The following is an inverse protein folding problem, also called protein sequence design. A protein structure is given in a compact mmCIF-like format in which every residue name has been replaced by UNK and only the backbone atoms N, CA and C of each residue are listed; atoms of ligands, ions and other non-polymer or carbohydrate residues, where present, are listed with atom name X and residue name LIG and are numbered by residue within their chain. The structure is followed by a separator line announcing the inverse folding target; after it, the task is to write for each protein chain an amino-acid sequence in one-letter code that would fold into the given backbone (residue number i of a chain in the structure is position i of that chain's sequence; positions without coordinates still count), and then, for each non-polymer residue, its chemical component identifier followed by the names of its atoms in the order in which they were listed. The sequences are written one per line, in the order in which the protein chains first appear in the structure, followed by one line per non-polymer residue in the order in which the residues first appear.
data_IF_999420770837
#
_entry.id   IF_999420770837
#
_cell.length_a   1.000
_cell.length_b   1.000
_cell.length_c   1.000
_cell.angle_alpha   90.00
_cell.angle_beta   90.00
_cell.angle_gamma   90.00
#
_symmetry.space_group_name_H-M   'P 1'
#
loop_
_entity.id
_entity.type
_entity.pdbx_description
1 polymer ?
#
# COMPACT_ATOMS: atom_id res chain seq x y z
N UNK A 1 -4.78 1.44 20.00
CA UNK A 1 -4.51 0.62 18.43
C UNK A 1 -6.07 1.11 18.07
N UNK A 2 -6.40 1.94 16.75
CA UNK A 2 -7.43 1.89 16.53
C UNK A 2 -7.57 1.61 14.82
N UNK A 3 -8.41 0.50 14.40
CA UNK A 3 -8.29 0.04 12.67
C UNK A 3 -9.65 0.42 12.45
N UNK A 4 -9.11 2.40 12.08
CA UNK A 4 -10.55 2.81 12.02
C UNK A 4 -10.55 3.73 10.90
N UNK A 5 -9.07 3.68 9.85
CA UNK A 5 -8.77 4.31 9.02
C UNK A 5 -9.29 3.76 7.47
N UNK A 6 -9.35 3.96 6.70
CA UNK A 6 -9.69 3.25 5.83
C UNK A 6 -8.62 3.69 5.10
N UNK A 7 -8.01 2.61 4.44
CA UNK A 7 -6.85 2.21 3.53
C UNK A 7 -7.85 1.55 2.02
N UNK A 8 -7.11 1.54 0.96
CA UNK A 8 -7.40 1.76 -0.42
C UNK A 8 -6.38 0.46 -0.53
N UNK A 9 -6.22 -0.48 -0.89
CA UNK A 9 -5.25 -1.72 -1.52
C UNK A 9 -5.63 -1.75 -3.60
N UNK A 10 -4.73 -0.86 -3.56
CA UNK A 10 -5.03 -0.59 -5.44
C UNK A 10 -3.72 -2.03 -6.24
N UNK A 11 -4.95 -2.60 -6.81
CA UNK A 11 -4.01 -3.53 -8.38
C UNK A 11 -4.25 -2.61 -9.63
N UNK A 12 -2.78 -2.31 -10.31
CA UNK A 12 -2.87 -1.73 -11.14
C UNK A 12 -3.01 -2.67 -12.63
N UNK A 13 -3.68 -2.78 -13.09
CA UNK A 13 -3.85 -3.59 -14.77
C UNK A 13 -3.23 -2.80 -15.94
N UNK A 14 -2.56 -3.28 -16.50
CA UNK A 14 -1.97 -2.68 -17.97
C UNK A 14 -3.12 -3.25 -18.36
N UNK A 15 -3.70 -2.40 -19.38
CA UNK A 15 -4.67 -2.27 -20.62
C UNK A 15 -3.87 -3.19 -21.59
N UNK A 16 -4.76 -4.18 -22.42
CA UNK A 16 -4.32 -4.47 -23.22
C UNK A 16 -4.61 -4.44 -25.09
N UNK A 17 -3.33 -4.72 -25.43
CA UNK A 17 -3.07 -4.26 -26.84
C UNK A 17 -4.48 -4.49 -27.82
N UNK A 18 -5.05 -3.26 -28.69
CA UNK A 18 -5.98 -3.99 -29.41
C UNK A 18 -5.32 -3.41 -30.89
N UNK A 19 -5.41 -4.67 -31.60
CA UNK A 19 -4.52 -5.16 -32.80
C UNK A 19 -5.52 -4.49 -33.90
N UNK A 20 -6.87 -4.01 -33.89
CA UNK A 20 -7.89 -3.95 -34.44
C UNK A 20 -7.39 -1.81 -35.06
N UNK A 21 -7.31 -1.46 -33.98
CA UNK A 21 -6.82 0.26 -34.09
C UNK A 21 -5.57 0.03 -33.40
N UNK A 22 -4.85 -0.45 -33.54
CA UNK A 22 -3.58 -0.19 -33.32
C UNK A 22 -2.62 0.41 -31.61
N UNK A 23 -3.57 0.56 -30.80
CA UNK A 23 -3.76 1.17 -29.33
C UNK A 23 -3.93 0.07 -28.38
N UNK A 24 -3.30 0.33 -27.03
CA UNK A 24 -3.63 -0.16 -26.11
C UNK A 24 -4.78 -0.19 -25.25
N UNK A 25 -5.80 -0.59 -24.63
CA UNK A 25 -6.87 0.07 -23.83
C UNK A 25 -6.16 1.22 -22.36
N UNK A 26 -7.26 1.49 -21.88
CA UNK A 26 -6.97 2.53 -20.42
C UNK A 26 -6.23 1.01 -19.23
N UNK A 27 -5.61 1.41 -18.70
CA UNK A 27 -5.30 0.54 -17.52
C UNK A 27 -6.35 0.88 -16.25
N UNK A 28 -6.20 -0.66 -15.82
CA UNK A 28 -7.61 -0.09 -14.65
C UNK A 28 -7.32 -0.80 -13.62
N UNK A 29 -7.51 0.17 -12.76
CA UNK A 29 -7.17 0.01 -10.84
C UNK A 29 -8.11 -0.19 -10.03
N UNK A 30 -8.59 -1.65 -9.59
CA UNK A 30 -8.98 -2.38 -8.69
C UNK A 30 -8.90 -2.32 -7.31
N UNK A 31 -9.56 -1.33 -6.70
CA UNK A 31 -9.19 -1.02 -5.46
C UNK A 31 -10.00 -1.91 -4.17
N UNK A 32 -9.32 -2.41 -3.01
CA UNK A 32 -9.97 -2.92 -1.86
C UNK A 32 -10.23 -2.03 -0.85
N UNK A 33 -11.12 -1.78 -0.02
CA UNK A 33 -11.03 -1.21 0.90
C UNK A 33 -11.11 -1.70 2.56
N UNK A 34 -10.56 -1.99 2.83
CA UNK A 34 -9.88 -2.38 4.36
C UNK A 34 -9.47 -1.32 5.74
N UNK A 35 -10.19 -1.16 6.59
CA UNK A 35 -9.62 -0.30 7.48
C UNK A 35 -8.59 -1.22 8.39
N UNK A 36 -7.97 -0.25 8.56
CA UNK A 36 -6.15 0.05 9.21
C UNK A 36 -6.19 0.76 10.61
N UNK A 37 -5.08 0.11 11.37
CA UNK A 37 -4.22 1.44 12.31
C UNK A 37 -3.15 2.20 11.10
N UNK A 38 -3.12 3.15 11.20
CA UNK A 38 -2.14 3.88 10.32
C UNK A 38 -1.53 5.12 11.08
N UNK A 39 -0.14 4.60 11.19
CA UNK A 39 0.58 5.60 11.98
C UNK A 39 1.93 6.32 11.20
N UNK A 40 2.34 7.34 11.69
CA UNK A 40 3.74 7.88 10.77
C UNK A 40 4.61 6.65 11.87
N UNK A 41 5.35 6.54 10.90
CA UNK A 41 6.85 5.87 11.28
C UNK A 41 7.75 6.04 11.75
N UNK A 42 8.38 5.36 13.12
CA UNK A 42 9.28 6.27 14.31
C UNK A 42 10.73 5.74 13.37
N UNK A 43 11.37 6.50 14.41
CA UNK A 43 12.50 6.67 13.92
C UNK A 43 13.53 4.96 14.26
N UNK A 44 12.99 4.02 14.83
CA UNK A 44 13.51 2.89 14.99
C UNK A 44 13.14 2.01 13.47
N UNK A 45 12.28 2.36 13.28
CA UNK A 45 11.18 1.21 11.59
C UNK A 45 12.05 2.31 11.10
N UNK A 46 12.20 3.62 11.04
CA UNK A 46 13.20 4.76 9.82
C UNK A 46 14.22 3.67 9.74
N UNK A 47 15.32 3.52 10.98
CA UNK A 47 16.59 2.73 10.66
C UNK A 47 16.45 1.86 10.36
N UNK A 48 15.05 0.87 10.74
CA UNK A 48 15.48 -0.51 10.20
C UNK A 48 15.43 -0.70 9.27
N UNK A 49 14.18 -0.20 8.71
CA UNK A 49 13.75 -0.68 6.91
C UNK A 49 14.56 0.57 6.18
N UNK A 50 15.18 1.96 6.06
CA UNK A 50 15.90 2.96 5.37
C UNK A 50 17.18 3.04 5.32
N UNK A 51 17.52 2.32 7.18
CA UNK A 51 19.17 3.22 7.80
C UNK A 51 19.26 4.74 7.50
N UNK A 52 18.07 5.66 7.03
CA UNK A 52 17.98 6.98 7.63
C UNK A 52 16.35 7.44 7.86
N UNK A 53 16.61 8.38 8.48
CA UNK A 53 15.22 9.07 8.04
C UNK A 53 14.15 9.86 6.98
N UNK A 54 13.07 9.45 7.06
CA UNK A 54 12.18 9.70 5.21
C UNK A 54 11.31 10.55 5.96
N UNK A 55 11.08 11.31 5.16
CA UNK A 55 9.62 11.93 5.37
C UNK A 55 8.29 11.22 4.60
N UNK A 56 7.52 11.22 5.08
CA UNK A 56 5.88 10.29 4.58
C UNK A 56 6.05 9.42 4.33
N UNK A 57 6.88 8.39 5.37
CA UNK A 57 6.61 6.79 5.70
C UNK A 57 5.97 6.41 6.87
N UNK A 58 4.72 6.10 6.77
CA UNK A 58 4.07 5.24 7.47
C UNK A 58 4.00 3.63 7.78
N UNK A 59 3.15 3.33 9.17
CA UNK A 59 3.01 1.87 9.03
C UNK A 59 1.57 1.61 9.15
N UNK A 60 1.38 0.69 8.47
CA UNK A 60 -0.18 0.57 8.36
C UNK A 60 -0.55 -0.88 9.10
N UNK A 61 -1.25 -1.02 9.83
CA UNK A 61 -1.76 -2.21 10.28
C UNK A 61 -3.04 -2.84 10.17
N UNK A 62 -3.02 -3.96 10.06
CA UNK A 62 -4.22 -4.84 9.54
C UNK A 62 -4.62 -5.93 10.65
N UNK A 63 -5.67 -5.75 11.18
CA UNK A 63 -6.08 -6.94 12.19
C UNK A 63 -5.77 -8.76 11.51
N UNK A 64 -6.24 -8.37 10.29
CA UNK A 64 -6.11 -9.73 9.16
C UNK A 64 -4.98 -9.77 8.17
N UNK A 65 -4.71 -10.83 8.04
CA UNK A 65 -3.98 -10.99 6.63
C UNK A 65 -4.67 -10.41 5.50
N UNK A 66 -3.47 -9.51 4.52
CA UNK A 66 -4.13 -9.17 3.34
C UNK A 66 -3.75 -10.33 2.18
N UNK A 67 -4.21 -11.04 2.01
CA UNK A 67 -4.25 -12.15 0.50
C UNK A 67 -4.14 -11.69 -0.61
N UNK A 68 -4.70 -11.05 -1.11
CA UNK A 68 -4.61 -10.95 -2.41
C UNK A 68 -3.47 -9.50 -2.79
N UNK A 69 -3.06 -10.11 -4.48
CA UNK A 69 -1.84 -9.45 -4.88
C UNK A 69 -2.57 -7.92 -5.01
N UNK A 70 -1.65 -6.79 -4.95
CA UNK A 70 -1.92 -5.37 -5.02
C UNK A 70 -0.92 -4.58 -5.18
N UNK A 71 -0.63 -3.63 -5.70
CA UNK A 71 0.53 -2.65 -6.00
C UNK A 71 0.68 -1.47 -5.27
N UNK A 72 0.12 -0.83 -4.85
CA UNK A 72 -0.08 0.29 -4.08
C UNK A 72 -1.24 0.55 -3.18
N UNK A 73 -0.82 1.27 -1.77
CA UNK A 73 -1.79 1.39 -0.78
C UNK A 73 -1.85 2.55 -0.80
N UNK A 74 -3.46 3.12 -0.91
CA UNK A 74 -4.06 4.39 -0.95
C UNK A 74 -4.35 5.13 0.24
N UNK A 75 -3.89 5.86 0.90
CA UNK A 75 -4.08 6.70 2.54
C UNK A 75 -4.86 7.90 2.10
N UNK A 76 -6.52 8.25 2.25
CA UNK A 76 -6.84 9.56 1.55
C UNK A 76 -6.50 9.78 0.12
N UNK A 77 -5.65 11.04 0.38
CA UNK A 77 -5.51 11.52 -1.18
C UNK A 77 -3.85 11.20 -1.62
N UNK A 78 -3.42 10.05 -1.10
CA UNK A 78 -1.99 9.90 -1.46
C UNK A 78 -1.76 8.26 -1.68
N UNK A 79 -1.16 8.03 -2.66
CA UNK A 79 -0.46 6.90 -2.58
C UNK A 79 0.84 6.25 -1.95
N UNK A 80 1.02 5.24 -1.40
CA UNK A 80 2.50 4.48 -1.21
C UNK A 80 2.81 3.41 -1.59
N UNK A 81 4.22 3.21 -1.90
CA UNK A 81 4.66 1.56 -1.68
C UNK A 81 4.56 1.05 -0.91
N UNK A 82 4.88 -0.24 -0.68
CA UNK A 82 5.47 -1.36 0.68
C UNK A 82 6.74 -1.29 0.17
N UNK A 83 7.33 -0.85 1.35
CA UNK A 83 8.84 -0.89 1.35
C UNK A 83 9.17 -1.98 2.15
N UNK A 84 8.33 -2.78 3.34
CA UNK A 84 8.51 -3.96 4.11
C UNK A 84 7.09 -4.06 4.42
N UNK A 85 6.86 -5.73 4.68
CA UNK A 85 5.83 -6.43 5.17
C UNK A 85 6.37 -7.02 6.08
N UNK A 86 5.19 -7.36 6.54
CA UNK A 86 5.73 -8.22 7.73
C UNK A 86 4.46 -8.99 8.67
N UNK A 87 4.33 -10.46 8.31
CA UNK A 87 2.99 -11.22 8.68
C UNK A 87 3.45 -11.38 10.56
N UNK A 88 2.54 -11.04 11.23
CA UNK A 88 2.35 -12.06 12.53
C UNK A 88 1.24 -12.97 12.79
N UNK A 89 1.12 -13.28 13.67
CA UNK A 89 0.08 -14.33 13.95
C UNK A 89 -1.33 -14.10 13.36
N UNK A 90 -2.19 -13.00 13.49
CA UNK A 90 -3.01 -12.71 13.51
C UNK A 90 -3.19 -11.26 13.02
N UNK A 91 -2.08 -10.68 12.99
CA UNK A 91 -1.71 -9.00 11.81
C UNK A 91 -1.04 -9.03 10.98
N UNK A 92 -1.58 -7.99 10.00
CA UNK A 92 -0.40 -8.18 8.79
C UNK A 92 0.04 -6.34 9.02
N UNK A 93 1.42 -6.08 9.01
CA UNK A 93 2.04 -5.14 9.20
C UNK A 93 2.81 -4.83 7.66
N UNK A 94 2.55 -3.21 7.44
CA UNK A 94 3.45 -2.83 6.00
C UNK A 94 4.10 -1.75 6.08
N UNK A 95 5.26 -1.31 6.29
CA UNK A 95 6.11 0.17 6.17
C UNK A 95 5.92 0.31 4.85
N UNK A 96 5.30 1.53 4.58
CA UNK A 96 4.91 2.13 3.31
C UNK A 96 5.57 3.49 3.28
N UNK A 97 6.17 4.00 1.98
CA UNK A 97 6.35 5.67 1.60
C UNK A 97 5.94 6.21 0.56
N UNK A 98 5.33 7.40 0.78
CA UNK A 98 5.30 7.99 -0.24
C UNK A 98 4.79 7.77 -1.78
N UNK A 99 4.68 7.88 -2.81
CA UNK A 99 4.77 7.52 -4.16
C UNK A 99 4.93 9.34 -4.42
N UNK A 100 5.97 9.75 -5.31
CA UNK A 100 5.81 10.67 -5.73
C UNK A 100 5.64 11.13 -7.30
#
# INVERSE_FOLDING_TARGET
MRFDTPVLFQRITEGAYNAENGDYGDDSVESVKVYADVTDAGVETLNLVYGELRQGAKVVRLLHHYEEPFDLIQIGRKRYRVDMERRHRTKHVFVVSEVQ
#
